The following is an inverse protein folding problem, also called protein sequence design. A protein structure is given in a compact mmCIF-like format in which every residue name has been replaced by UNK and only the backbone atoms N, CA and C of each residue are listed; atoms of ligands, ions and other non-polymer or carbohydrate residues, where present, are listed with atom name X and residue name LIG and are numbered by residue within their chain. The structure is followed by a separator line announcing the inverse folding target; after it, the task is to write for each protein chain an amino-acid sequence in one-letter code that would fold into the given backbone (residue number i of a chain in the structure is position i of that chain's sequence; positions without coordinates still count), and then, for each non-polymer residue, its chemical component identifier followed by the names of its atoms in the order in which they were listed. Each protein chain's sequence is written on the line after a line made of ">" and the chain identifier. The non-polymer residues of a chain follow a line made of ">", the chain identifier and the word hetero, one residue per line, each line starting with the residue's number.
data_IF_261170259108
#
_entry.id   IF_261170259108
#
_cell.length_a   1.000
_cell.length_b   1.000
_cell.length_c   1.000
_cell.angle_alpha   90.00
_cell.angle_beta   90.00
_cell.angle_gamma   90.00
#
_symmetry.space_group_name_H-M   'P 1'
#
loop_
_entity.id
_entity.type
_entity.pdbx_description
1 polymer ?
#
# COMPACT_ATOMS: atom_id res chain seq x y z
N UNK A 1 -24.12 12.55 23.92
CA UNK A 1 -22.96 12.74 24.23
C UNK A 1 -22.24 12.75 22.99
N UNK A 2 -22.00 11.37 21.95
CA UNK A 2 -21.38 11.27 20.88
C UNK A 2 -21.59 11.89 19.83
N UNK A 3 -22.47 12.19 19.45
CA UNK A 3 -23.41 12.58 18.07
C UNK A 3 -22.55 14.25 18.16
N UNK A 4 -22.46 14.86 19.11
CA UNK A 4 -21.79 16.33 19.00
C UNK A 4 -20.48 16.53 19.15
N UNK A 5 -19.43 15.19 19.51
CA UNK A 5 -18.09 15.40 18.95
C UNK A 5 -18.09 14.98 17.03
N UNK A 6 -18.58 14.09 17.11
CA UNK A 6 -18.48 13.93 16.19
C UNK A 6 -18.50 14.81 14.35
N UNK A 7 -20.24 15.63 14.93
CA UNK A 7 -20.50 16.84 14.11
C UNK A 7 -19.32 18.15 13.58
N UNK A 8 -18.71 18.58 15.29
CA UNK A 8 -17.91 19.28 15.37
C UNK A 8 -16.62 18.66 14.73
N UNK A 9 -16.04 17.68 14.21
CA UNK A 9 -14.91 16.89 13.88
C UNK A 9 -14.83 17.01 12.03
N UNK A 10 -16.43 16.72 11.54
CA UNK A 10 -16.90 16.88 10.46
C UNK A 10 -16.40 18.33 10.14
N UNK A 11 -17.14 19.66 10.97
CA UNK A 11 -17.15 21.03 10.22
C UNK A 11 -15.62 21.37 10.15
N UNK A 12 -14.78 20.64 11.25
CA UNK A 12 -13.52 20.97 11.37
C UNK A 12 -12.31 20.57 10.10
N UNK A 13 -13.02 19.19 9.60
CA UNK A 13 -12.62 18.97 8.07
C UNK A 13 -12.46 19.65 7.15
N UNK A 14 -14.18 20.20 7.20
CA UNK A 14 -14.66 20.92 5.94
C UNK A 14 -13.32 21.70 5.18
N UNK A 15 -12.97 22.79 5.69
CA UNK A 15 -12.40 23.61 4.76
C UNK A 15 -11.03 23.07 4.72
N UNK A 16 -10.30 22.01 5.54
CA UNK A 16 -9.12 21.37 5.13
C UNK A 16 -9.17 20.36 3.61
N UNK A 17 -10.39 19.41 3.40
CA UNK A 17 -10.84 19.12 2.48
C UNK A 17 -11.21 19.92 1.26
N UNK A 18 -11.41 21.50 1.32
CA UNK A 18 -11.94 21.96 0.44
C UNK A 18 -11.72 22.32 -0.25
N UNK A 19 -9.62 22.45 0.41
CA UNK A 19 -8.22 22.91 -0.24
C UNK A 19 -8.04 22.15 -1.94
N UNK A 20 -7.40 22.99 -3.49
CA UNK A 20 -7.00 22.54 -4.04
C UNK A 20 -5.61 22.02 -3.91
N UNK A 21 -5.95 20.23 -4.73
CA UNK A 21 -4.93 19.18 -4.58
C UNK A 21 -4.10 19.50 -5.57
N UNK A 22 -4.57 19.96 -6.85
CA UNK A 22 -3.88 20.60 -7.86
C UNK A 22 -4.00 19.09 -8.70
N UNK A 23 -3.18 18.68 -9.54
CA UNK A 23 -2.69 17.88 -10.68
C UNK A 23 -1.79 16.25 -9.51
N UNK A 24 -1.77 16.54 -8.73
CA UNK A 24 -1.00 15.60 -7.90
C UNK A 24 -2.23 14.79 -6.96
N UNK A 25 -1.40 13.52 -7.21
CA UNK A 25 -1.60 12.11 -6.93
C UNK A 25 -0.89 11.92 -5.36
N UNK A 26 -2.09 11.62 -4.26
CA UNK A 26 -1.25 10.45 -3.33
C UNK A 26 -1.40 9.12 -3.80
N UNK A 27 0.03 8.52 -3.55
CA UNK A 27 -0.42 7.39 -3.44
C UNK A 27 0.15 6.27 -2.56
N UNK A 28 -0.70 5.78 -1.89
CA UNK A 28 -0.51 5.31 -0.28
C UNK A 28 -0.30 3.76 -0.62
N UNK A 29 1.28 3.21 -0.39
CA UNK A 29 1.75 2.20 -0.31
C UNK A 29 1.69 1.54 0.92
N UNK A 30 0.63 0.21 0.56
CA UNK A 30 0.42 -0.68 2.06
C UNK A 30 0.55 -2.06 1.58
N UNK A 31 1.22 -2.43 2.52
CA UNK A 31 1.86 -4.22 3.08
C UNK A 31 1.39 -4.41 4.27
N UNK A 32 1.73 -6.00 4.27
CA UNK A 32 1.31 -6.54 5.41
C UNK A 32 2.80 -7.02 5.99
N UNK A 33 2.65 -6.11 7.61
CA UNK A 33 3.90 -6.55 8.19
C UNK A 33 4.20 -8.17 9.03
N UNK A 34 5.79 -8.04 9.50
CA UNK A 34 5.86 -9.73 10.19
C UNK A 34 5.02 -10.42 10.79
N UNK A 35 4.10 -9.55 11.53
CA UNK A 35 3.26 -9.77 12.92
C UNK A 35 1.33 -9.73 12.33
N UNK A 36 1.66 -9.50 10.75
CA UNK A 36 -0.15 -9.72 10.29
C UNK A 36 -0.76 -8.39 10.01
N UNK A 37 -0.02 -7.34 10.71
CA UNK A 37 -0.36 -6.19 10.86
C UNK A 37 -0.55 -5.09 9.51
N UNK A 38 -1.27 -4.38 9.28
CA UNK A 38 -0.95 -2.98 8.18
C UNK A 38 -0.05 -2.00 8.50
N UNK A 39 0.41 -1.86 7.24
CA UNK A 39 1.75 -0.51 7.18
C UNK A 39 1.16 0.03 6.20
N UNK A 40 1.73 1.19 6.06
CA UNK A 40 1.87 2.20 5.05
C UNK A 40 2.63 3.34 4.74
N UNK A 41 2.98 3.58 3.67
CA UNK A 41 3.44 5.09 3.48
C UNK A 41 3.32 5.78 1.99
N UNK A 42 3.15 6.89 1.93
CA UNK A 42 2.66 7.81 1.09
C UNK A 42 3.75 7.93 0.23
N UNK A 43 3.47 8.67 -1.06
CA UNK A 43 4.03 8.99 -2.09
C UNK A 43 3.36 9.67 -2.61
N UNK A 44 3.93 11.41 -3.49
CA UNK A 44 3.28 12.33 -4.02
C UNK A 44 3.83 11.37 -5.41
N UNK A 45 2.23 11.05 -6.98
CA UNK A 45 3.07 11.41 -7.83
C UNK A 45 2.64 12.77 -8.44
N UNK A 46 3.20 12.95 -9.75
CA UNK A 46 3.23 14.07 -10.78
C UNK A 46 1.91 14.09 -11.48
N UNK A 47 1.49 12.85 -11.46
CA UNK A 47 0.06 12.58 -12.50
C UNK A 47 -0.68 10.73 -11.87
N UNK A 48 -1.64 10.48 -12.18
CA UNK A 48 -2.37 8.95 -11.86
C UNK A 48 -1.53 8.55 -12.68
N UNK A 49 -1.36 7.19 -11.94
CA UNK A 49 -0.65 5.97 -12.94
C UNK A 49 -1.99 5.24 -13.79
N UNK A 50 -1.78 4.97 -14.49
CA UNK A 50 -2.78 4.36 -15.73
C UNK A 50 -2.81 3.01 -15.20
N UNK A 51 -1.67 2.40 -14.95
CA UNK A 51 -1.46 0.79 -14.04
C UNK A 51 -0.70 0.50 -13.32
N UNK A 52 -0.54 -0.75 -12.66
CA UNK A 52 0.77 -1.03 -11.31
C UNK A 52 2.14 -0.47 -12.16
N UNK A 53 2.32 -1.30 -13.40
CA UNK A 53 3.50 -0.94 -14.44
C UNK A 53 4.26 0.43 -13.89
N UNK A 54 3.51 1.62 -14.02
CA UNK A 54 3.64 2.88 -13.97
C UNK A 54 4.09 3.48 -12.48
N UNK A 55 3.69 2.38 -11.18
CA UNK A 55 4.32 2.67 -10.19
C UNK A 55 5.73 2.09 -10.05
N UNK A 56 6.67 3.11 -9.18
CA UNK A 56 8.25 2.24 -8.93
C UNK A 56 7.84 1.33 -7.34
N UNK A 57 8.58 0.61 -7.55
CA UNK A 57 9.49 -0.18 -6.39
C UNK A 57 9.58 0.76 -5.53
N UNK A 58 9.09 0.65 -4.09
CA UNK A 58 9.88 1.34 -2.95
C UNK A 58 10.56 0.51 -1.92
N UNK A 59 11.32 0.82 -0.84
CA UNK A 59 11.25 -0.17 0.13
C UNK A 59 11.14 0.81 1.79
N UNK A 60 11.22 -0.09 2.23
CA UNK A 60 11.17 0.78 4.04
C UNK A 60 12.22 -0.44 4.98
N UNK A 61 12.40 0.51 6.17
CA UNK A 61 13.50 -0.39 7.62
C UNK A 61 12.32 -1.52 8.17
N UNK A 62 12.50 -2.97 7.42
CA UNK A 62 11.86 -3.98 7.82
C UNK A 62 12.33 -4.12 9.50
N UNK A 63 13.64 -4.24 10.13
CA UNK A 63 13.53 -4.41 11.89
C UNK A 63 12.33 -3.65 12.82
N UNK A 64 11.76 -2.57 12.41
CA UNK A 64 10.75 -2.25 13.01
C UNK A 64 9.43 -2.79 12.96
N UNK A 65 9.28 -3.86 12.04
CA UNK A 65 8.25 -4.20 11.15
C UNK A 65 8.25 -5.52 11.68
N UNK A 66 9.18 -6.38 12.01
CA UNK A 66 9.33 -7.66 12.37
C UNK A 66 9.90 -8.49 10.60
N UNK A 67 10.29 -7.87 9.91
CA UNK A 67 10.51 -8.44 8.23
C UNK A 67 11.89 -8.48 7.84
N UNK A 68 13.17 -7.92 8.54
CA UNK A 68 14.28 -8.32 8.03
C UNK A 68 15.30 -7.83 9.87
N UNK A 69 16.45 -8.37 9.63
CA UNK A 69 17.09 -8.53 10.88
C UNK A 69 18.30 -6.47 10.79
N UNK A 70 18.85 -5.62 11.92
CA UNK A 70 18.64 -4.88 12.06
C UNK A 70 20.37 -4.00 11.22
N UNK A 71 20.78 -4.90 11.09
CA UNK A 71 22.01 -4.79 10.41
C UNK A 71 22.28 -4.82 8.61
N UNK A 72 20.87 -5.77 8.01
CA UNK A 72 20.11 -6.09 6.73
C UNK A 72 18.71 -5.83 6.72
N UNK A 73 18.35 -4.48 6.97
CA UNK A 73 17.13 -4.00 7.21
C UNK A 73 16.30 -3.59 5.85
N UNK A 74 16.81 -3.20 4.83
CA UNK A 74 15.86 -2.78 3.60
C UNK A 74 15.37 -4.09 3.45
N UNK A 75 14.01 -3.93 3.04
CA UNK A 75 12.52 -4.87 2.63
C UNK A 75 11.78 -3.70 1.24
N UNK A 76 11.74 -4.41 0.34
CA UNK A 76 11.20 -3.85 -1.11
C UNK A 76 9.57 -4.01 -0.87
N UNK A 77 9.28 -2.96 -1.48
CA UNK A 77 7.47 -3.05 -1.86
C UNK A 77 7.40 -2.94 -3.41
N UNK A 78 6.68 -3.93 -3.87
CA UNK A 78 6.68 -4.50 -5.15
C UNK A 78 5.14 -4.03 -4.90
N UNK A 79 4.63 -3.26 -6.02
CA UNK A 79 2.86 -2.86 -6.13
C UNK A 79 2.77 -3.97 -7.39
N UNK A 80 1.42 -4.50 -6.41
CA UNK A 80 0.81 -5.18 -7.31
C UNK A 80 -1.13 -5.23 -7.45
N UNK A 81 -1.45 -3.99 -6.92
CA UNK A 81 -2.53 -3.48 -7.28
C UNK A 81 -3.14 -2.51 -6.87
N UNK A 82 -3.41 -1.58 -7.99
CA UNK A 82 -4.50 -0.16 -7.29
C UNK A 82 -5.76 -0.25 -6.64
N UNK A 83 -6.38 0.34 -5.86
CA UNK A 83 -7.22 0.80 -5.46
C UNK A 83 -7.71 2.52 -5.43
N UNK A 84 -9.11 2.85 -5.61
CA UNK A 84 -9.37 4.38 -5.30
C UNK A 84 -9.05 4.59 -3.86
N UNK A 85 -8.32 5.46 -3.27
CA UNK A 85 -8.52 5.52 -1.87
C UNK A 85 -9.71 6.35 -1.51
N UNK A 86 -10.15 5.51 -0.62
CA UNK A 86 -12.15 6.12 0.40
C UNK A 86 -11.41 7.13 0.69
N UNK A 87 -10.59 7.59 1.61
CA UNK A 87 -10.18 8.19 2.03
C UNK A 87 -9.77 9.68 2.62
N UNK A 88 -9.17 9.70 1.07
CA UNK A 88 -8.15 10.75 0.67
C UNK A 88 -9.68 11.29 -0.49
N UNK A 89 -10.19 10.34 -1.22
CA UNK A 89 -11.04 10.76 -2.20
C UNK A 89 -10.24 11.41 -3.64
N UNK A 90 -10.60 11.59 -4.97
CA UNK A 90 -10.74 12.30 -5.97
C UNK A 90 -9.83 11.17 -6.79
N UNK A 91 -8.63 11.82 -7.32
CA UNK A 91 -7.65 10.77 -8.30
C UNK A 91 -6.52 9.88 -6.88
N UNK A 92 -6.24 10.37 -5.60
CA UNK A 92 -5.37 9.80 -4.69
C UNK A 92 -6.27 8.22 -4.89
N UNK A 93 -4.80 7.12 -4.83
CA UNK A 93 -4.98 5.86 -4.60
C UNK A 93 -4.22 5.04 -3.44
N UNK A 94 -4.68 4.10 -3.19
CA UNK A 94 -4.15 2.82 -2.10
C UNK A 94 -3.26 1.44 -3.44
N UNK A 95 -2.10 1.44 -3.03
CA UNK A 95 -1.66 0.68 -3.68
C UNK A 95 -1.00 -0.38 -2.91
N UNK A 96 -1.72 -1.58 -2.84
CA UNK A 96 -1.00 -2.93 -2.69
C UNK A 96 0.31 -3.64 -3.22
N UNK A 97 0.99 -3.91 -1.79
CA UNK A 97 2.43 -3.86 -1.92
C UNK A 97 2.86 -5.71 -1.49
N UNK A 98 3.45 -6.47 -2.00
CA UNK A 98 4.57 -7.64 -1.91
C UNK A 98 5.78 -6.74 -1.18
N UNK A 99 5.99 -7.48 -0.29
CA UNK A 99 7.56 -7.61 0.49
C UNK A 99 8.51 -8.27 -0.05
N UNK A 100 9.84 -8.04 -0.30
CA UNK A 100 10.77 -8.74 -1.45
C UNK A 100 12.02 -8.03 0.16
N UNK A 101 12.83 -9.29 -0.03
CA UNK A 101 14.27 -9.06 0.84
C UNK A 101 15.06 -8.46 -0.73
N UNK A 102 16.32 -7.68 0.24
CA UNK A 102 16.97 -7.10 -0.59
C UNK A 102 17.78 -7.87 -1.70
N UNK A 103 17.79 -9.43 -1.51
CA UNK A 103 18.16 -10.18 -2.77
C UNK A 103 17.29 -10.73 -3.44
N UNK A 104 15.90 -10.25 -3.51
CA UNK A 104 14.81 -10.24 -4.51
C UNK A 104 13.98 -11.58 -4.17
N UNK A 105 14.33 -12.07 -2.99
CA UNK A 105 13.38 -13.10 -2.46
C UNK A 105 12.22 -12.91 -2.29
N UNK A 106 11.03 -13.15 -2.29
CA UNK A 106 10.06 -12.97 -1.28
C UNK A 106 10.03 -12.83 0.09
N UNK A 107 9.75 -11.75 0.54
CA UNK A 107 9.78 -11.54 2.28
C UNK A 107 9.47 -13.14 3.41
N UNK A 108 9.78 -13.19 4.26
CA UNK A 108 9.29 -14.57 5.21
C UNK A 108 7.75 -13.72 5.81
N UNK A 109 7.01 -12.97 5.36
CA UNK A 109 5.87 -12.53 5.73
C UNK A 109 4.74 -12.37 4.28
N UNK A 110 5.26 -12.51 2.97
CA UNK A 110 4.87 -13.07 1.89
C UNK A 110 4.42 -13.74 0.87
N UNK A 111 3.19 -13.82 1.81
CA UNK A 111 2.25 -15.12 2.09
C UNK A 111 1.39 -14.89 0.06
N UNK A 112 1.53 -13.58 0.10
CA UNK A 112 0.83 -13.69 -1.61
C UNK A 112 1.59 -14.05 -2.64
N UNK A 113 3.10 -14.08 -2.26
CA UNK A 113 3.84 -14.48 -3.58
C UNK A 113 3.78 -15.93 -3.90
N UNK A 114 3.87 -16.99 -2.65
CA UNK A 114 3.34 -18.11 -2.73
C UNK A 114 2.11 -18.80 -3.33
N UNK A 115 1.49 -17.90 -2.50
CA UNK A 115 -0.14 -18.42 -3.63
C UNK A 115 -0.55 -17.72 -5.02
N UNK A 116 0.15 -16.76 -5.12
CA UNK A 116 0.10 -16.60 -6.84
C UNK A 116 0.76 -17.50 -7.59
N UNK A 117 1.84 -18.07 -7.03
CA UNK A 117 2.75 -19.17 -7.86
C UNK A 117 1.57 -20.43 -7.73
N UNK A 118 1.13 -20.59 -6.80
CA UNK A 118 -0.19 -21.77 -6.76
C UNK A 118 -1.12 -21.57 -7.65
N UNK A 119 -1.53 -20.63 -7.69
CA UNK A 119 -2.82 -19.63 -8.61
C UNK A 119 -2.42 -19.62 -9.63
N UNK A 120 -1.10 -19.35 -9.97
CA UNK A 120 -0.97 -19.34 -11.66
C UNK A 120 -0.90 -21.01 -12.42
N UNK A 121 0.00 -21.63 -11.54
CA UNK A 121 -0.19 -22.95 -11.83
C UNK A 121 -1.83 -23.93 -12.29
N UNK A 122 -2.21 -23.45 -11.17
CA UNK A 122 -3.98 -24.28 -11.49
C UNK A 122 -4.74 -23.48 -12.44
N UNK A 123 -4.53 -22.24 -13.22
CA UNK A 123 -5.03 -21.43 -13.94
C UNK A 123 -5.63 -22.41 -15.01
N UNK A 124 -5.25 -23.49 -15.42
CA UNK A 124 -5.48 -24.26 -16.42
C UNK A 124 -6.61 -25.22 -16.35
N UNK A 125 -6.58 -25.57 -15.13
CA UNK A 125 -7.49 -26.29 -14.09
C UNK A 125 -9.15 -25.38 -14.00
N UNK A 126 -9.12 -24.09 -13.93
CA UNK A 126 -10.25 -23.34 -13.40
C UNK A 126 -10.62 -23.50 -12.39
N UNK A 127 -10.23 -23.97 -11.59
CA UNK A 127 -10.79 -24.39 -10.09
C UNK A 127 -11.80 -23.56 -9.53
N UNK A 128 -12.41 -22.22 -10.28
CA UNK A 128 -13.22 -21.60 -9.72
C UNK A 128 -14.09 -20.95 -10.95
#
# INVERSE_FOLDING_TARGET
>A
MSNIIATKRVDLLAPYMALDQGKFVQAEYIWIDGDGGVRCKTMTLDEAPKSVADLREWNFDGSSTNQAPGDNSDVFLRPVRIFKDPFRGGANILVLCECYDNDGTPNKSNYRAHCKKVMDAAKAEEPW
#
